data_IF_862415079198
#
_entry.id   IF_862415079198
#
_cell.length_a   1.000
_cell.length_b   1.000
_cell.length_c   1.000
_cell.angle_alpha   90.00
_cell.angle_beta   90.00
_cell.angle_gamma   90.00
#
_symmetry.space_group_name_H-M   'P 1'
#
loop_
_entity.id
_entity.type
_entity.pdbx_description
1 polymer ?
#
# COMPACT_ATOMS: atom_id res chain seq x y z
N UNK A 1 11.24 -50.01 -60.04
CA UNK A 1 11.12 -49.68 -61.53
C UNK A 1 9.69 -49.93 -61.77
N UNK A 2 8.83 -48.96 -61.93
CA UNK A 2 7.55 -49.04 -62.93
C UNK A 2 7.40 -47.59 -63.26
N UNK A 3 7.83 -46.70 -64.65
CA UNK A 3 7.34 -45.75 -64.90
C UNK A 3 6.28 -46.14 -65.94
N UNK A 4 4.82 -45.62 -65.46
CA UNK A 4 4.17 -45.31 -67.01
C UNK A 4 3.52 -43.89 -66.88
N UNK A 5 4.24 -43.03 -67.89
CA UNK A 5 3.55 -41.44 -68.18
C UNK A 5 3.10 -41.84 -69.44
N UNK A 6 1.66 -41.01 -69.54
CA UNK A 6 1.31 -40.46 -70.50
C UNK A 6 0.23 -39.70 -70.81
N UNK A 7 0.09 -37.98 -70.66
CA UNK A 7 0.19 -37.30 -71.86
C UNK A 7 -0.89 -37.17 -72.66
N UNK A 8 -1.96 -36.08 -72.89
CA UNK A 8 -1.62 -34.54 -72.61
C UNK A 8 -3.32 -33.50 -72.76
N UNK A 9 -3.34 -32.47 -72.39
CA UNK A 9 -4.52 -31.68 -72.62
C UNK A 9 -4.53 -30.45 -72.03
N UNK A 10 -3.69 -29.50 -72.54
CA UNK A 10 -3.16 -27.65 -71.92
C UNK A 10 -4.31 -27.03 -71.86
N UNK A 11 -4.62 -25.99 -71.16
CA UNK A 11 -4.52 -25.01 -71.54
C UNK A 11 -5.33 -24.30 -69.93
N UNK A 12 -4.97 -22.86 -69.41
CA UNK A 12 -4.18 -21.87 -69.71
C UNK A 12 -3.61 -21.82 -68.05
N UNK A 13 -2.50 -20.20 -68.70
CA UNK A 13 -1.28 -20.26 -67.62
C UNK A 13 -1.55 -19.52 -66.66
N UNK A 14 -0.98 -19.55 -65.61
CA UNK A 14 -0.64 -18.98 -64.17
C UNK A 14 0.64 -17.88 -63.95
N UNK A 15 -0.39 -16.98 -63.26
CA UNK A 15 0.69 -16.60 -62.24
C UNK A 15 1.14 -15.02 -62.79
N UNK A 16 0.45 -13.75 -62.05
CA UNK A 16 0.83 -12.91 -61.76
C UNK A 16 0.52 -12.49 -60.33
N UNK A 17 1.84 -11.67 -59.54
CA UNK A 17 1.75 -11.49 -58.16
C UNK A 17 0.29 -10.60 -57.60
N UNK A 18 0.37 -10.60 -56.14
CA UNK A 18 -0.39 -10.07 -55.29
C UNK A 18 -0.45 -9.98 -54.08
N UNK A 19 0.34 -9.62 -53.17
CA UNK A 19 0.98 -9.25 -52.07
C UNK A 19 -0.07 -9.06 -50.91
N UNK A 20 0.69 -10.21 -49.86
CA UNK A 20 -0.28 -10.18 -48.79
C UNK A 20 -0.29 -9.28 -47.68
N UNK A 21 -1.58 -9.14 -46.94
CA UNK A 21 -1.36 -8.37 -46.28
C UNK A 21 -2.39 -8.55 -45.35
N UNK A 22 -2.18 -9.71 -44.34
CA UNK A 22 -3.13 -10.37 -42.97
C UNK A 22 -2.52 -9.51 -41.86
N UNK A 23 -2.71 -8.38 -41.64
CA UNK A 23 -2.00 -7.42 -40.22
C UNK A 23 -3.10 -7.57 -39.36
N UNK A 24 -2.92 -8.72 -38.30
CA UNK A 24 -3.17 -7.34 -36.80
C UNK A 24 -4.52 -7.27 -36.89
N UNK A 25 -5.66 -8.26 -36.40
CA UNK A 25 -6.60 -8.30 -34.73
C UNK A 25 -5.73 -8.83 -34.24
N UNK A 26 -4.68 -8.06 -33.68
CA UNK A 26 -4.10 -8.16 -32.65
C UNK A 26 -5.24 -8.14 -31.07
N UNK A 27 -5.69 -9.42 -30.74
CA UNK A 27 -6.47 -9.30 -29.43
C UNK A 27 -5.37 -8.51 -28.34
N UNK A 28 -5.28 -7.35 -28.25
CA UNK A 28 -4.37 -6.80 -27.47
C UNK A 28 -5.24 -7.73 -26.02
N UNK A 29 -4.54 -8.12 -25.08
CA UNK A 29 -5.30 -8.67 -23.62
C UNK A 29 -5.08 -7.42 -22.92
N UNK A 30 -6.90 -6.88 -22.54
CA UNK A 30 -7.33 -5.97 -21.94
C UNK A 30 -6.02 -5.97 -20.96
N UNK A 31 -5.30 -4.63 -20.87
CA UNK A 31 -4.55 -4.40 -19.55
C UNK A 31 -5.41 -4.70 -18.45
N UNK A 32 -4.65 -5.75 -17.54
CA UNK A 32 -5.24 -6.08 -16.57
C UNK A 32 -5.59 -4.89 -15.49
N UNK A 33 -6.66 -4.83 -15.09
CA UNK A 33 -7.17 -3.71 -14.25
C UNK A 33 -6.15 -3.98 -13.06
N UNK A 34 -5.57 -2.28 -12.54
CA UNK A 34 -5.04 -2.57 -11.40
C UNK A 34 -5.32 -2.37 -10.35
N UNK A 35 -6.98 -3.04 -10.57
CA UNK A 35 -7.79 -3.86 -9.10
C UNK A 35 -6.80 -4.77 -8.38
N UNK A 36 -6.97 -4.07 -7.04
CA UNK A 36 -6.65 -4.71 -5.99
C UNK A 36 -8.24 -5.46 -5.45
N UNK A 37 -8.64 -6.47 -6.21
CA UNK A 37 -10.30 -7.31 -5.49
C UNK A 37 -9.70 -7.42 -4.03
N UNK A 38 -10.44 -7.80 -3.14
CA UNK A 38 -10.31 -8.25 -2.21
C UNK A 38 -10.56 -9.47 -2.19
N UNK A 39 -9.56 -10.12 -1.27
CA UNK A 39 -9.56 -11.41 -0.59
C UNK A 39 -10.00 -12.04 0.56
N UNK A 40 -11.63 -12.33 0.73
CA UNK A 40 -12.13 -12.83 2.15
C UNK A 40 -10.59 -14.07 2.89
N UNK A 41 -10.47 -13.02 4.19
CA UNK A 41 -9.44 -13.83 5.42
C UNK A 41 -7.92 -13.46 4.88
N UNK A 42 -7.54 -13.08 3.63
CA UNK A 42 -6.19 -12.86 3.29
C UNK A 42 -5.80 -11.53 4.19
N UNK A 43 -5.14 -11.19 4.91
CA UNK A 43 -4.57 -10.11 5.96
C UNK A 43 -3.57 -9.27 5.01
N UNK A 44 -2.51 -9.73 4.34
CA UNK A 44 -1.94 -9.06 3.28
C UNK A 44 -2.87 -8.44 2.28
N UNK A 45 -3.30 -9.34 1.57
CA UNK A 45 -4.21 -8.07 0.47
C UNK A 45 -4.93 -6.70 1.33
N UNK A 46 -5.44 -7.62 2.36
CA UNK A 46 -6.35 -6.26 3.30
C UNK A 46 -5.53 -5.26 3.68
N UNK A 47 -4.27 -5.35 4.17
CA UNK A 47 -3.17 -4.22 4.28
C UNK A 47 -2.84 -3.43 3.07
N UNK A 48 -2.77 -4.06 2.25
CA UNK A 48 -2.07 -3.53 0.60
C UNK A 48 -3.40 -2.53 0.23
N UNK A 49 -4.66 -3.21 0.42
CA UNK A 49 -5.96 -2.55 0.26
C UNK A 49 -6.05 -1.13 1.07
N UNK A 50 -5.94 -1.30 2.43
CA UNK A 50 -5.98 0.08 3.19
C UNK A 50 -4.91 0.78 2.62
N UNK A 51 -3.76 0.59 2.72
CA UNK A 51 -2.34 1.67 2.61
C UNK A 51 -2.84 2.36 1.06
N UNK A 52 -4.09 1.36 -0.12
CA UNK A 52 -3.92 2.03 -1.36
C UNK A 52 -4.98 2.76 -1.04
N UNK A 53 -5.96 2.84 0.05
CA UNK A 53 -7.39 3.89 0.26
C UNK A 53 -6.62 4.90 1.09
N UNK A 54 -5.78 4.67 1.78
CA UNK A 54 -5.49 5.96 2.69
C UNK A 54 -4.57 6.99 1.76
N UNK A 55 -3.88 6.00 0.66
CA UNK A 55 -2.43 6.69 0.02
C UNK A 55 -3.90 7.60 -1.38
N UNK A 56 -4.82 7.07 -1.93
CA UNK A 56 -5.94 7.60 -2.94
C UNK A 56 -6.71 8.47 -1.79
N UNK A 57 -7.05 8.54 -1.01
CA UNK A 57 -7.86 9.45 -0.11
C UNK A 57 -7.02 10.82 0.02
N UNK A 58 -5.63 10.91 0.62
CA UNK A 58 -4.92 11.86 0.44
C UNK A 58 -4.56 13.09 -0.78
N UNK A 59 -4.53 11.80 -1.89
CA UNK A 59 -4.71 12.33 -3.10
C UNK A 59 -5.86 13.11 -3.74
N UNK A 60 -6.89 12.45 -3.61
CA UNK A 60 -8.18 13.30 -3.81
C UNK A 60 -8.11 12.15 -5.06
N UNK A 61 -8.68 11.42 -4.80
CA UNK A 61 -9.01 10.31 -6.30
C UNK A 61 -9.99 9.47 -5.08
N UNK A 62 -11.16 8.52 -6.31
CA UNK A 62 -11.88 8.60 -6.06
C UNK A 62 -11.62 7.15 -5.25
N UNK A 63 -12.97 6.73 -4.08
CA UNK A 63 -12.68 5.21 -3.27
C UNK A 63 -12.42 3.97 -4.11
N UNK A 64 -11.46 3.27 -3.39
CA UNK A 64 -11.69 1.87 -4.36
C UNK A 64 -12.75 1.61 -4.29
N UNK A 65 -13.29 0.66 -5.61
CA UNK A 65 -14.60 -0.18 -5.80
C UNK A 65 -14.98 -1.05 -4.81
N UNK A 66 -16.19 -0.33 -4.11
CA UNK A 66 -17.06 -1.63 -3.49
C UNK A 66 -16.73 -3.31 -3.78
N UNK A 67 -16.32 -3.71 -3.03
CA UNK A 67 -15.77 -5.17 -2.56
C UNK A 67 -17.04 -6.35 -1.89
N UNK A 68 -17.62 -7.06 -2.17
CA UNK A 68 -18.68 -7.41 -0.96
C UNK A 68 -17.17 -8.80 -0.08
N UNK A 69 -16.26 -8.94 -0.62
CA UNK A 69 -15.12 -9.64 0.57
C UNK A 69 -14.52 -8.71 0.94
N UNK A 70 -14.73 -7.50 1.06
CA UNK A 70 -13.61 -6.54 1.87
C UNK A 70 -13.92 -6.76 2.89
N UNK A 71 -12.22 -6.94 4.03
CA UNK A 71 -12.41 -6.60 4.88
C UNK A 71 -13.42 -5.28 5.80
N UNK A 72 -13.66 -5.70 7.39
CA UNK A 72 -14.78 -4.40 7.56
C UNK A 72 -13.51 -3.55 8.14
N UNK A 73 -12.22 -4.29 8.64
CA UNK A 73 -11.41 -3.23 8.90
C UNK A 73 -10.40 -2.37 7.79
N UNK A 74 -11.11 -2.00 6.53
CA UNK A 74 -10.89 -1.40 4.98
C UNK A 74 -11.66 -0.24 5.31
N UNK A 75 -12.06 -0.03 6.15
CA UNK A 75 -13.61 1.09 6.86
C UNK A 75 -12.39 2.18 7.25
N UNK A 76 -11.62 1.58 7.79
CA UNK A 76 -10.22 2.12 8.48
C UNK A 76 -9.80 3.73 7.66
N UNK A 77 -9.82 3.25 6.12
CA UNK A 77 -9.83 4.13 5.22
C UNK A 77 -10.63 5.06 4.51
N UNK A 78 -12.42 4.45 4.76
CA UNK A 78 -12.91 5.33 4.88
C UNK A 78 -13.13 6.59 5.54
N UNK A 79 -12.63 6.44 6.88
CA UNK A 79 -12.76 6.75 8.25
C UNK A 79 -11.86 7.94 8.29
N UNK A 80 -10.35 7.50 7.30
CA UNK A 80 -9.53 8.94 6.68
C UNK A 80 -10.09 9.79 5.65
N UNK A 81 -10.96 9.43 4.88
CA UNK A 81 -11.91 10.20 3.88
C UNK A 81 -12.61 11.44 4.34
N UNK A 82 -13.75 10.58 5.34
CA UNK A 82 -14.82 11.29 6.35
C UNK A 82 -13.73 12.21 7.05
N UNK A 83 -12.31 12.17 7.68
CA UNK A 83 -11.78 13.17 8.83
C UNK A 83 -11.42 14.46 7.53
N UNK A 84 -10.67 13.96 6.51
CA UNK A 84 -10.17 14.99 5.20
C UNK A 84 -10.97 15.35 4.43
N UNK A 85 -12.27 15.47 4.54
CA UNK A 85 -13.33 16.09 4.09
C UNK A 85 -13.97 17.02 5.47
N UNK A 86 -13.82 16.95 6.37
CA UNK A 86 -13.66 17.89 7.89
C UNK A 86 -15.25 16.93 8.45
N UNK A 87 -15.54 15.85 8.25
CA UNK A 87 -16.56 15.24 8.46
C UNK A 87 -16.15 14.59 9.82
N UNK A 88 -15.72 15.12 10.57
CA UNK A 88 -14.87 14.89 12.26
C UNK A 88 -16.38 13.89 13.17
N UNK A 89 -17.34 13.81 13.10
CA UNK A 89 -18.04 12.95 13.56
C UNK A 89 -18.41 11.54 13.06
N UNK A 90 -18.62 11.59 11.43
CA UNK A 90 -18.76 10.62 10.82
C UNK A 90 -17.78 9.70 10.88
N UNK A 91 -16.24 10.26 10.91
CA UNK A 91 -14.93 9.83 11.29
C UNK A 91 -14.93 9.25 12.49
N UNK A 92 -15.48 9.50 13.63
CA UNK A 92 -15.61 9.03 15.31
C UNK A 92 -16.32 7.91 15.26
N UNK A 93 -17.52 7.69 14.05
CA UNK A 93 -18.58 6.88 14.53
C UNK A 93 -17.94 5.45 13.79
N UNK A 94 -17.13 5.71 12.46
CA UNK A 94 -16.54 4.78 11.96
C UNK A 94 -15.19 4.18 12.92
N UNK A 95 -14.91 5.00 13.39
CA UNK A 95 -13.70 4.92 14.91
C UNK A 95 -14.49 3.50 15.42
N UNK A 96 -15.38 3.94 15.97
CA UNK A 96 -16.33 3.18 17.12
C UNK A 96 -16.70 1.88 16.70
N UNK A 97 -17.24 1.97 15.29
CA UNK A 97 -17.56 0.37 14.88
C UNK A 97 -16.30 -0.30 14.16
N UNK A 98 -15.05 0.25 14.00
CA UNK A 98 -13.90 -0.45 13.89
C UNK A 98 -13.26 -0.92 14.85
N UNK A 99 -13.28 -0.36 16.26
CA UNK A 99 -12.91 -0.34 17.51
C UNK A 99 -13.58 -1.71 18.07
N UNK A 100 -14.90 -1.61 17.70
CA UNK A 100 -15.94 -3.06 18.09
C UNK A 100 -15.05 -3.71 17.26
N UNK A 101 -15.42 -3.63 15.63
CA UNK A 101 -14.97 -5.33 15.29
C UNK A 101 -13.20 -5.68 15.97
N UNK A 102 -12.55 -4.51 16.17
CA UNK A 102 -11.27 -5.51 16.73
C UNK A 102 -11.38 -5.85 17.93
N UNK A 103 -12.19 -5.62 18.96
CA UNK A 103 -12.39 -6.22 19.96
C UNK A 103 -12.56 -7.53 20.20
N UNK A 104 -14.04 -8.11 18.55
CA UNK A 104 -14.45 -9.29 18.31
C UNK A 104 -13.45 -9.97 17.62
N UNK A 105 -11.85 -9.48 17.44
CA UNK A 105 -11.41 -10.23 16.77
C UNK A 105 -10.45 -10.61 17.50
N UNK A 106 -9.89 -10.11 18.90
CA UNK A 106 -8.85 -10.54 19.83
C UNK A 106 -9.48 -11.92 20.83
N UNK A 107 -8.70 -12.72 20.43
CA UNK A 107 -9.15 -13.67 21.19
C UNK A 107 -10.20 -13.49 22.76
N UNK A 108 -10.59 -14.28 23.46
CA UNK A 108 -11.36 -14.04 24.51
C UNK A 108 -11.04 -15.09 25.55
N UNK A 109 -10.72 -14.80 26.80
CA UNK A 109 -10.14 -15.64 27.66
C UNK A 109 -11.27 -17.19 27.72
N UNK A 110 -12.18 -17.26 27.52
CA UNK A 110 -13.36 -18.51 26.93
C UNK A 110 -12.87 -18.68 26.00
N UNK A 111 -12.24 -18.05 24.93
CA UNK A 111 -11.91 -19.07 23.49
C UNK A 111 -10.37 -19.29 23.50
N UNK A 112 -9.74 -19.18 24.59
CA UNK A 112 -8.43 -19.31 25.06
C UNK A 112 -8.36 -20.20 25.38
N UNK A 113 -9.09 -20.56 26.93
CA UNK A 113 -9.63 -21.77 27.66
C UNK A 113 -9.98 -22.92 26.43
N UNK A 114 -11.09 -22.70 25.33
CA UNK A 114 -11.29 -23.96 24.41
C UNK A 114 -10.26 -23.93 23.17
N UNK A 115 -9.35 -23.19 23.00
CA UNK A 115 -8.22 -23.56 22.25
C UNK A 115 -6.64 -22.99 22.81
N UNK A 116 -5.97 -23.35 23.02
CA UNK A 116 -4.56 -22.85 23.83
C UNK A 116 -4.14 -22.21 22.90
N UNK A 117 -4.12 -22.80 21.33
CA UNK A 117 -3.02 -21.87 20.42
C UNK A 117 -3.53 -20.41 20.20
N UNK A 118 -4.88 -20.22 20.84
CA UNK A 118 -5.13 -18.45 20.58
C UNK A 118 -4.19 -17.92 21.57
N UNK A 119 -3.95 -18.39 22.89
CA UNK A 119 -3.31 -17.41 23.99
C UNK A 119 -2.21 -17.04 23.35
N UNK A 120 -1.39 -17.31 22.44
CA UNK A 120 0.07 -16.44 21.73
C UNK A 120 -0.14 -15.22 21.17
N UNK A 121 -1.68 -15.47 20.60
CA UNK A 121 -2.42 -13.96 19.71
C UNK A 121 -2.71 -13.14 20.97
N UNK A 122 -3.95 -14.03 21.55
CA UNK A 122 -4.19 -12.82 22.90
C UNK A 122 -3.03 -12.24 23.67
N UNK A 123 -2.35 -12.84 24.26
CA UNK A 123 -1.31 -12.34 24.95
C UNK A 123 -0.64 -10.99 24.28
N UNK A 124 0.09 -11.47 23.00
CA UNK A 124 0.86 -10.12 22.20
C UNK A 124 -0.06 -9.08 21.33
N UNK A 125 -1.62 -9.16 21.17
CA UNK A 125 -2.66 -8.10 21.03
C UNK A 125 -2.45 -7.29 22.12
N UNK A 126 -3.10 -8.21 23.34
CA UNK A 126 -3.43 -7.50 24.70
C UNK A 126 -2.22 -6.53 24.86
N UNK A 127 -1.20 -7.26 25.28
CA UNK A 127 -0.39 -6.49 25.96
C UNK A 127 0.37 -5.43 24.92
N UNK A 128 -0.18 -5.59 23.67
CA UNK A 128 0.58 -4.43 22.61
C UNK A 128 -0.79 -2.97 22.85
N UNK A 129 -1.94 -3.71 22.87
CA UNK A 129 -3.20 -2.60 23.30
C UNK A 129 -2.91 -1.48 24.53
N UNK A 130 -2.05 -2.43 26.11
CA UNK A 130 -2.21 -1.90 27.07
C UNK A 130 -1.25 -0.67 26.83
N UNK A 131 -0.48 -1.22 26.34
CA UNK A 131 0.53 0.12 25.80
C UNK A 131 0.25 1.53 25.53
N UNK A 132 -0.78 0.80 24.36
CA UNK A 132 -1.47 2.40 23.53
C UNK A 132 -1.62 3.50 24.47
N UNK A 133 -1.36 5.07 24.13
CA UNK A 133 -2.08 5.86 25.38
C UNK A 133 -3.39 6.28 24.78
N UNK A 134 -4.12 7.04 25.49
CA UNK A 134 -5.61 7.55 25.42
C UNK A 134 -5.36 8.54 24.82
N UNK A 135 -6.30 9.00 24.12
CA UNK A 135 -7.07 9.97 22.64
C UNK A 135 -7.07 11.69 24.03
N UNK A 136 -6.25 12.41 23.57
CA UNK A 136 -6.55 13.57 24.35
C UNK A 136 -7.95 13.97 25.16
N UNK A 137 -7.93 14.28 25.98
CA UNK A 137 -9.55 15.00 26.40
C UNK A 137 -9.41 16.14 27.15
N UNK A 138 -10.30 16.42 27.40
CA UNK A 138 -10.66 18.07 28.27
C UNK A 138 -10.65 18.77 27.63
N UNK A 139 -10.70 19.79 28.18
CA UNK A 139 -10.41 21.92 28.07
C UNK A 139 -9.78 21.88 27.15
N UNK A 140 -9.84 22.53 25.69
CA UNK A 140 -8.90 22.72 24.97
C UNK A 140 -8.17 21.91 24.03
N UNK A 141 -8.67 20.84 24.10
CA UNK A 141 -8.74 19.68 23.32
C UNK A 141 -9.53 20.28 21.30
N UNK A 142 -8.76 20.26 20.49
CA UNK A 142 -9.90 20.91 19.63
C UNK A 142 -10.72 19.30 19.14
N UNK A 143 -11.80 19.05 18.41
CA UNK A 143 -12.50 17.92 17.96
C UNK A 143 -11.61 17.07 16.97
N UNK A 144 -10.80 18.13 15.70
CA UNK A 144 -10.14 17.49 15.14
C UNK A 144 -9.11 16.66 15.27
N UNK A 145 -8.73 17.38 16.42
CA UNK A 145 -7.18 16.45 17.29
C UNK A 145 -7.58 15.55 17.84
N UNK A 146 -8.65 15.44 18.27
CA UNK A 146 -9.14 14.11 19.26
C UNK A 146 -9.67 13.04 18.49
N UNK A 147 -10.07 13.32 17.02
CA UNK A 147 -10.42 12.79 16.24
C UNK A 147 -9.47 12.08 15.55
N UNK A 148 -8.63 12.93 15.40
CA UNK A 148 -6.85 12.27 14.38
C UNK A 148 -6.46 11.46 15.44
N UNK A 149 -6.32 11.84 16.83
CA UNK A 149 -5.15 11.09 17.91
C UNK A 149 -5.77 9.33 17.98
N UNK A 150 -7.48 9.58 18.00
CA UNK A 150 -8.13 8.21 17.95
C UNK A 150 -7.90 7.00 16.58
N UNK A 151 -8.12 7.99 15.49
CA UNK A 151 -7.65 7.30 14.33
C UNK A 151 -6.40 6.80 14.11
N UNK A 152 -5.13 7.16 14.50
CA UNK A 152 -3.72 7.01 14.69
C UNK A 152 -3.88 5.46 15.41
N UNK A 153 -4.83 5.52 17.30
CA UNK A 153 -4.18 4.92 17.75
C UNK A 153 -5.34 3.37 17.35
N UNK A 154 -6.21 3.73 16.74
CA UNK A 154 -7.34 2.68 15.76
C UNK A 154 -6.20 1.88 14.75
N UNK A 155 -5.06 2.86 14.03
CA UNK A 155 -4.68 2.44 13.24
C UNK A 155 -3.39 1.53 13.14
N UNK A 156 -2.93 1.75 15.05
CA UNK A 156 -2.16 0.65 14.87
C UNK A 156 -2.42 -0.33 15.63
N UNK A 157 -3.80 -0.58 16.04
CA UNK A 157 -4.28 -1.83 16.40
C UNK A 157 -4.81 -2.52 15.25
N UNK A 158 -5.43 -1.89 14.28
CA UNK A 158 -5.85 -2.48 12.72
C UNK A 158 -4.11 -2.67 12.75
N UNK A 159 -3.71 -2.31 12.57
CA UNK A 159 -1.98 -2.93 11.86
C UNK A 159 -1.26 -4.33 12.63
N UNK A 160 -1.39 -3.70 13.95
CA UNK A 160 -1.15 -5.06 14.72
C UNK A 160 -2.17 -6.58 14.55
N UNK A 161 -3.43 -6.12 14.45
CA UNK A 161 -4.44 -7.31 13.96
C UNK A 161 -4.07 -7.76 13.10
N UNK A 162 -3.69 -7.48 11.77
CA UNK A 162 -3.47 -7.75 10.98
C UNK A 162 -1.81 -8.29 10.85
N UNK A 163 -0.78 -7.56 11.26
CA UNK A 163 0.15 -8.50 11.46
C UNK A 163 0.17 -9.58 11.94
N UNK A 164 -0.81 -9.92 12.98
CA UNK A 164 -0.75 -10.96 13.95
C UNK A 164 -1.28 -12.11 12.90
N UNK A 165 -1.93 -12.03 12.05
CA UNK A 165 -2.56 -12.57 10.69
C UNK A 165 -1.80 -12.84 10.08
N UNK A 166 -0.68 -12.22 9.48
CA UNK A 166 0.00 -12.10 8.27
C UNK A 166 1.14 -13.02 8.77
N UNK A 167 1.84 -13.02 9.80
CA UNK A 167 2.87 -14.03 10.94
C UNK A 167 2.42 -15.38 10.53
N UNK A 168 3.79 -16.29 10.40
CA UNK A 168 3.36 -17.32 10.68
C UNK A 168 3.61 -17.83 12.11
N UNK A 169 4.26 -16.87 13.02
CA UNK A 169 4.03 -16.53 14.31
C UNK A 169 4.49 -15.69 14.83
N UNK A 170 3.75 -15.21 15.94
CA UNK A 170 4.01 -14.15 16.92
C UNK A 170 5.47 -14.11 17.72
N UNK A 171 5.74 -15.69 18.11
CA UNK A 171 6.94 -15.58 19.40
C UNK A 171 8.15 -15.23 18.31
N UNK A 172 9.07 -14.41 19.04
CA UNK A 172 10.30 -13.58 18.31
C UNK A 172 9.93 -12.54 17.29
N UNK A 173 8.47 -11.64 17.37
CA UNK A 173 8.10 -10.47 16.59
C UNK A 173 8.41 -9.69 17.75
N UNK A 174 8.83 -8.59 18.13
CA UNK A 174 8.75 -7.29 19.11
C UNK A 174 7.46 -6.19 17.98
N UNK A 175 6.47 -6.11 18.12
CA UNK A 175 5.69 -5.47 17.82
C UNK A 175 6.06 -3.86 18.44
N UNK A 176 6.52 -3.36 19.22
CA UNK A 176 6.71 -2.33 19.40
C UNK A 176 7.66 -1.59 18.51
N UNK A 177 9.03 -2.43 18.19
CA UNK A 177 10.29 -1.96 17.50
C UNK A 177 9.79 -2.63 15.93
N UNK A 178 8.89 -3.35 15.77
CA UNK A 178 8.72 -3.88 14.55
C UNK A 178 9.70 -4.83 13.62
N UNK A 179 10.20 -5.65 14.92
CA UNK A 179 11.46 -6.47 14.48
C UNK A 179 11.36 -7.96 14.64
N UNK A 180 11.93 -8.87 13.75
CA UNK A 180 12.08 -10.39 13.99
C UNK A 180 13.46 -10.51 14.12
N UNK A 181 13.09 -11.31 15.33
CA UNK A 181 14.65 -12.32 15.42
C UNK A 181 15.06 -13.52 14.30
N UNK A 182 14.07 -13.72 13.32
CA UNK A 182 13.73 -14.64 12.33
C UNK A 182 14.99 -14.06 11.31
N UNK A 183 15.56 -14.84 10.61
CA UNK A 183 16.49 -14.73 9.33
C UNK A 183 16.05 -15.47 8.29
N UNK A 184 15.80 -14.49 6.87
CA UNK A 184 15.82 -13.13 6.59
C UNK A 184 14.32 -12.96 7.55
N UNK A 185 14.51 -10.88 7.77
CA UNK A 185 13.86 -10.25 8.27
C UNK A 185 12.73 -9.85 7.54
N UNK A 186 11.52 -10.79 6.90
CA UNK A 186 10.75 -10.75 6.23
C UNK A 186 9.83 -9.65 6.37
N UNK A 187 9.43 -9.44 7.40
CA UNK A 187 8.37 -8.76 8.14
C UNK A 187 8.84 -7.05 9.06
N UNK A 188 10.35 -6.96 9.01
CA UNK A 188 10.58 -6.18 9.41
C UNK A 188 10.19 -4.39 8.95
N UNK A 189 9.80 -3.66 9.80
CA UNK A 189 9.08 -2.67 9.48
C UNK A 189 7.69 -2.05 8.82
N UNK A 190 7.12 -3.72 8.76
CA UNK A 190 5.55 -4.26 7.76
C UNK A 190 4.88 -3.03 9.45
N UNK A 191 4.61 -1.90 8.68
CA UNK A 191 3.23 -0.78 9.14
C UNK A 191 2.32 -0.28 8.56
N UNK A 192 1.26 -0.13 8.72
CA UNK A 192 0.46 1.14 7.88
C UNK A 192 0.59 2.59 8.06
N UNK A 193 0.68 3.17 7.44
CA UNK A 193 1.59 4.47 7.63
C UNK A 193 0.52 5.76 7.04
N UNK A 194 0.42 6.65 7.52
CA UNK A 194 -0.95 7.99 7.23
C UNK A 194 0.37 8.37 5.49
N UNK A 195 -0.55 8.40 4.94
CA UNK A 195 -0.24 9.39 3.17
C UNK A 195 1.02 10.12 3.57
N UNK A 196 1.87 10.53 3.01
CA UNK A 196 2.89 11.67 2.44
C UNK A 196 1.86 13.16 2.39
N UNK A 197 1.22 13.02 1.91
CA UNK A 197 0.22 14.10 1.34
C UNK A 197 -0.35 15.13 2.93
N UNK A 198 -0.74 14.39 3.85
CA UNK A 198 -1.18 14.73 4.69
C UNK A 198 -0.09 16.07 5.55
N UNK A 199 1.74 15.53 5.64
CA UNK A 199 2.34 16.39 6.15
C UNK A 199 1.98 17.91 5.43
N UNK A 200 1.71 18.18 3.91
CA UNK A 200 1.83 19.31 3.99
C UNK A 200 0.27 20.32 4.48
N UNK A 201 -0.62 19.21 4.82
CA UNK A 201 -2.12 19.75 5.36
C UNK A 201 -2.09 20.00 6.62
N UNK A 202 -2.10 18.82 7.34
CA UNK A 202 -2.33 18.45 8.75
C UNK A 202 -1.07 18.02 9.34
N UNK A 203 0.34 18.70 9.45
CA UNK A 203 1.61 18.39 10.02
C UNK A 203 1.48 18.42 11.19
N UNK A 204 0.34 19.43 12.17
CA UNK A 204 0.47 19.93 13.47
C UNK A 204 0.00 18.41 14.31
N UNK A 205 -1.15 17.71 13.69
CA UNK A 205 -1.72 17.01 13.67
C UNK A 205 -1.08 15.28 13.89
N UNK A 206 -0.18 15.09 12.94
CA UNK A 206 1.22 14.22 12.58
C UNK A 206 2.02 13.95 14.04
N UNK A 207 2.45 15.82 13.91
CA UNK A 207 3.05 15.56 14.80
C UNK A 207 2.69 15.46 16.41
N UNK A 208 1.55 15.64 16.92
CA UNK A 208 1.05 15.38 17.81
C UNK A 208 0.82 13.41 17.95
N UNK A 209 0.51 13.32 16.94
CA UNK A 209 0.54 11.99 16.84
C UNK A 209 1.39 10.71 17.61
N UNK A 210 2.78 11.17 16.59
CA UNK A 210 4.04 10.90 16.55
C UNK A 210 4.33 10.85 17.75
N UNK A 211 4.44 12.29 18.83
CA UNK A 211 4.68 12.64 20.25
C UNK A 211 4.12 11.76 20.99
N UNK A 212 2.90 11.41 20.80
CA UNK A 212 2.08 10.23 21.70
C UNK A 212 2.39 8.48 21.62
N UNK A 213 2.26 8.25 20.20
CA UNK A 213 2.97 7.28 20.06
C UNK A 213 4.41 6.60 20.51
N UNK A 214 4.70 7.83 19.97
CA UNK A 214 6.63 7.56 21.02
C UNK A 214 6.87 6.30 20.17
N UNK A 215 7.66 5.17 20.66
CA UNK A 215 8.14 3.87 20.51
C UNK A 215 7.14 3.23 19.76
N UNK A 216 5.98 3.15 20.04
CA UNK A 216 4.50 2.27 19.42
C UNK A 216 4.84 2.95 17.73
N UNK A 217 5.29 3.66 17.49
CA UNK A 217 5.22 4.11 16.08
C UNK A 217 5.87 2.89 15.15
N UNK A 218 6.86 2.28 15.45
CA UNK A 218 7.33 1.09 15.40
C UNK A 218 8.46 1.40 13.51
N UNK A 219 8.44 2.78 13.43
CA UNK A 219 8.67 3.39 12.24
C UNK A 219 8.67 4.51 11.72
N UNK A 220 8.40 4.93 10.47
CA UNK A 220 8.02 5.86 9.88
C UNK A 220 6.45 6.15 10.48
N UNK A 221 6.00 7.36 10.93
CA UNK A 221 4.87 7.53 10.62
C UNK A 221 4.02 7.82 9.36
N UNK A 222 4.97 8.33 8.66
CA UNK A 222 4.05 8.23 7.11
C UNK A 222 4.78 7.34 6.35
N UNK A 223 4.01 7.32 4.92
CA UNK A 223 4.85 6.91 3.96
C UNK A 223 5.71 7.85 3.21
N UNK A 224 5.73 8.86 3.52
CA UNK A 224 6.97 9.61 2.84
C UNK A 224 8.65 9.06 2.71
N UNK A 225 8.76 9.21 1.52
CA UNK A 225 10.11 8.58 0.61
C UNK A 225 11.05 9.13 1.86
N UNK A 226 11.22 9.50 2.70
CA UNK A 226 12.21 10.37 3.41
C UNK A 226 13.59 9.47 3.78
N UNK A 227 14.88 10.35 3.95
CA UNK A 227 16.38 9.47 4.01
C UNK A 227 16.16 8.53 5.50
N UNK A 228 16.27 7.37 6.01
CA UNK A 228 16.59 6.67 6.81
C UNK A 228 17.13 7.40 8.31
N UNK A 229 16.02 7.89 9.02
CA UNK A 229 16.64 8.25 10.27
C UNK A 229 16.15 10.15 10.22
N UNK A 230 14.99 10.36 9.26
CA UNK A 230 14.68 11.63 9.46
C UNK A 230 13.39 11.34 8.92
N UNK A 231 12.23 10.27 9.26
CA UNK A 231 11.48 10.04 9.60
C UNK A 231 10.59 11.11 10.22
N UNK A 232 10.79 11.60 10.96
CA UNK A 232 10.32 12.17 11.82
C UNK A 232 10.87 13.79 11.84
N UNK A 233 11.04 14.25 10.86
CA UNK A 233 11.63 15.62 10.69
C UNK A 233 10.49 16.21 9.91
N UNK A 234 9.52 16.38 10.62
CA UNK A 234 8.16 16.90 9.91
C UNK A 234 8.44 18.36 9.01
N UNK A 235 9.44 19.30 9.17
CA UNK A 235 10.15 20.19 8.19
C UNK A 235 10.15 19.67 6.82
N UNK A 236 10.93 18.17 6.82
CA UNK A 236 11.50 17.39 5.58
C UNK A 236 10.27 17.20 5.22
N UNK A 237 9.69 16.26 5.47
CA UNK A 237 8.45 15.35 5.60
C UNK A 237 7.05 16.66 4.77
N UNK A 238 7.64 17.55 5.26
CA UNK A 238 6.46 18.47 4.60
C UNK A 238 6.79 19.52 3.67
N UNK A 239 7.86 19.21 3.29
CA UNK A 239 8.84 19.80 1.92
C UNK A 239 8.51 18.78 0.94
N UNK A 240 8.83 17.04 1.18
CA UNK A 240 8.46 16.33 0.33
C UNK A 240 7.31 16.18 -0.06
N UNK A 241 6.24 16.30 0.81
CA UNK A 241 4.63 16.40 0.81
C UNK A 241 4.48 17.67 -0.32
N UNK A 242 5.15 19.19 -0.45
CA UNK A 242 4.56 19.71 -1.17
C UNK A 242 5.24 20.04 -2.78
N UNK A 243 6.26 19.74 -2.53
CA UNK A 243 7.18 19.42 -4.02
C UNK A 243 8.49 18.36 -3.95
N UNK A 244 7.57 17.02 -3.92
CA UNK A 244 8.49 15.45 -3.90
C UNK A 244 9.53 15.58 -5.35
N UNK A 245 9.06 16.62 -6.56
CA UNK A 245 10.09 16.71 -7.36
C UNK A 245 11.62 17.22 -7.07
N UNK A 246 11.52 18.15 -6.18
CA UNK A 246 12.70 18.97 -5.57
C UNK A 246 13.18 18.60 -4.34
N UNK A 247 12.09 18.13 -3.77
CA UNK A 247 12.80 17.34 -2.29
C UNK A 247 13.85 15.85 -2.32
N UNK A 248 13.50 15.00 -3.42
CA UNK A 248 13.59 13.52 -3.35
C UNK A 248 14.79 13.70 -4.97
N UNK A 249 15.64 14.60 -5.17
CA UNK A 249 16.71 14.14 -6.19
C UNK A 249 17.79 12.92 -5.66
N UNK A 250 17.60 12.65 -4.28
CA UNK A 250 18.92 11.16 -4.58
C UNK A 250 18.13 10.00 -4.54
N UNK A 251 18.51 8.76 -4.41
CA UNK A 251 17.97 7.26 -4.13
C UNK A 251 17.99 6.83 -2.73
N UNK A 252 16.80 6.21 -2.69
CA UNK A 252 16.44 5.52 -1.17
C UNK A 252 17.32 4.43 -1.33
N UNK A 253 17.69 4.23 0.00
CA UNK A 253 17.95 2.53 0.36
C UNK A 253 16.98 1.43 0.02
N UNK A 254 17.11 0.60 -0.23
CA UNK A 254 16.09 -0.28 0.50
C UNK A 254 15.68 -1.74 -0.29
N UNK A 255 15.93 -2.89 -0.49
CA UNK A 255 14.95 -4.17 -1.39
C UNK A 255 14.85 -5.06 -0.34
N UNK A 256 13.57 -5.74 0.46
CA UNK A 256 13.01 -6.80 1.07
C UNK A 256 12.17 -7.44 0.28
N UNK A 257 12.36 -8.50 0.11
CA UNK A 257 11.28 -9.55 -1.20
C UNK A 257 10.44 -10.33 0.13
N UNK A 258 9.32 -10.20 -0.09
CA UNK A 258 7.69 -11.26 0.57
C UNK A 258 7.69 -12.36 -0.54
N UNK A 259 7.43 -13.55 -0.07
CA UNK A 259 6.77 -14.61 -0.56
C UNK A 259 5.57 -13.91 -1.85
N UNK A 260 4.97 -12.96 -1.73
CA UNK A 260 4.13 -12.32 -2.27
C UNK A 260 3.80 -10.90 -2.02
N UNK A 261 4.88 -10.19 -2.66
CA UNK A 261 5.01 -8.75 -2.76
C UNK A 261 3.70 -7.82 -3.16
N UNK A 262 2.63 -8.32 -3.77
CA UNK A 262 1.55 -7.67 -4.26
C UNK A 262 2.11 -6.41 -5.20
N UNK A 263 3.19 -6.55 -6.53
CA UNK A 263 3.95 -5.71 -6.52
C UNK A 263 3.37 -5.51 -7.90
N UNK A 264 2.82 -4.37 -8.03
CA UNK A 264 2.25 -4.16 -10.35
C UNK A 264 3.36 -3.84 -10.57
N UNK A 265 3.10 -3.83 -12.08
CA UNK A 265 3.79 -3.63 -13.62
C UNK A 265 4.63 -1.99 -13.23
N UNK A 266 3.60 -0.92 -13.00
CA UNK A 266 4.07 0.40 -12.50
C UNK A 266 5.53 0.15 -11.63
N UNK A 267 5.01 -0.35 -10.72
CA UNK A 267 6.58 -0.44 -9.48
C UNK A 267 7.42 -1.04 -10.30
N UNK A 268 7.29 -2.45 -11.46
CA UNK A 268 8.00 -2.83 -11.75
C UNK A 268 8.50 -2.19 -12.91
N UNK A 269 7.96 -1.24 -13.60
CA UNK A 269 8.87 -0.02 -13.96
C UNK A 269 9.46 0.69 -13.86
N UNK A 270 9.07 1.82 -12.38
CA UNK A 270 10.18 2.54 -11.72
C UNK A 270 11.00 1.68 -11.36
N UNK A 271 10.96 0.56 -11.05
CA UNK A 271 12.18 -0.01 -10.32
C UNK A 271 13.16 -0.50 -11.37
N UNK A 272 12.96 -0.52 -12.56
CA UNK A 272 13.82 -0.45 -13.79
C UNK A 272 14.13 1.09 -14.30
N UNK A 273 13.82 2.01 -13.77
CA UNK A 273 14.36 3.55 -13.82
C UNK A 273 13.96 3.83 -15.44
N UNK A 274 13.00 3.36 -16.01
CA UNK A 274 12.62 3.70 -17.60
C UNK A 274 11.41 4.32 -17.59
N UNK A 275 12.02 5.77 -18.14
CA UNK A 275 10.47 6.22 -18.03
C UNK A 275 9.36 6.26 -19.22
N UNK A 276 9.44 5.85 -20.21
CA UNK A 276 9.26 5.10 -21.33
C UNK A 276 7.79 3.72 -20.82
N UNK A 277 8.81 3.22 -20.04
CA UNK A 277 7.52 2.03 -19.16
C UNK A 277 6.61 2.68 -18.23
N UNK A 278 7.23 3.74 -17.22
CA UNK A 278 6.54 4.52 -16.39
C UNK A 278 5.23 4.87 -16.95
N UNK A 279 5.70 5.73 -18.27
CA UNK A 279 4.26 6.75 -18.65
C UNK A 279 3.46 5.53 -20.00
N UNK A 280 3.93 4.37 -19.95
CA UNK A 280 3.16 3.47 -21.12
C UNK A 280 2.45 2.55 -19.89
N UNK A 281 2.92 2.35 -18.46
CA UNK A 281 1.90 1.70 -17.83
C UNK A 281 0.20 3.10 -17.34
N UNK A 282 1.30 4.06 -16.94
CA UNK A 282 -0.09 5.08 -16.71
C UNK A 282 -0.81 5.02 -17.95
N UNK A 283 -0.47 5.54 -18.61
CA UNK A 283 -1.51 5.30 -19.95
C UNK A 283 -2.32 4.47 -20.20
N UNK A 284 -2.34 3.25 -19.56
CA UNK A 284 -2.87 2.10 -19.65
C UNK A 284 -3.94 2.10 -18.20
N UNK A 285 -3.78 2.93 -17.91
CA UNK A 285 -4.92 3.37 -16.26
C UNK A 285 -4.17 2.29 -14.95
N UNK A 286 -2.90 2.38 -14.69
CA UNK A 286 -2.50 1.89 -13.67
C UNK A 286 -2.62 3.39 -12.35
N UNK A 287 -2.73 2.61 -11.08
CA UNK A 287 -2.82 3.69 -10.29
C UNK A 287 -1.22 4.09 -9.70
N UNK A 288 -0.91 5.14 -9.88
CA UNK A 288 0.52 5.44 -8.64
C UNK A 288 -0.01 5.52 -7.35
N UNK A 289 -0.75 5.31 -6.71
CA UNK A 289 -1.66 5.19 -5.53
C UNK A 289 -1.52 3.66 -4.39
N UNK A 290 -1.38 3.02 -5.80
CA UNK A 290 -1.72 1.87 -5.36
C UNK A 290 -0.39 1.25 -4.62
N UNK A 291 -0.99 0.21 -3.48
CA UNK A 291 0.34 -0.05 -2.45
C UNK A 291 0.76 -1.50 -2.38
N UNK A 292 1.92 -1.69 -2.47
CA UNK A 292 2.16 -3.21 -2.67
C UNK A 292 1.86 -3.90 -0.71
N UNK A 293 2.68 -4.85 -0.38
CA UNK A 293 2.55 -5.52 0.39
C UNK A 293 2.93 -4.83 1.55
N UNK A 294 4.01 -4.18 1.34
CA UNK A 294 4.68 -3.33 2.82
C UNK A 294 3.80 -2.25 2.70
N UNK A 295 3.03 -1.68 1.98
CA UNK A 295 2.64 -0.35 1.77
C UNK A 295 3.28 0.97 0.88
N UNK A 296 4.53 0.16 0.34
CA UNK A 296 5.13 0.66 -1.05
C UNK A 296 4.23 1.21 -2.26
N UNK A 297 4.16 2.54 -2.29
CA UNK A 297 3.59 2.88 -3.99
C UNK A 297 4.95 2.54 -5.35
N UNK A 298 4.32 3.12 -6.44
CA UNK A 298 5.55 2.89 -7.31
C UNK A 298 6.45 4.00 -7.43
N UNK A 299 6.48 5.11 -6.64
CA UNK A 299 7.40 6.28 -6.03
C UNK A 299 8.27 6.02 -5.35
N UNK A 300 8.39 4.80 -4.54
CA UNK A 300 9.12 4.06 -3.72
C UNK A 300 10.17 3.24 -4.44
N UNK A 301 9.50 2.45 -5.34
CA UNK A 301 10.61 1.89 -6.19
C UNK A 301 11.26 2.49 -7.04
N UNK A 302 11.00 3.60 -7.60
CA UNK A 302 11.71 4.87 -8.30
C UNK A 302 13.09 4.87 -7.43
N UNK A 303 12.38 5.78 -6.33
CA UNK A 303 13.61 6.18 -5.53
C UNK A 303 14.92 5.14 -5.44
N UNK A 304 15.00 3.95 -5.51
CA UNK A 304 15.57 2.86 -5.34
C UNK A 304 16.13 2.58 -6.17
N UNK A 305 16.16 3.28 -7.24
CA UNK A 305 16.81 3.42 -8.78
C UNK A 305 17.68 4.50 -9.09
N UNK A 306 18.51 4.48 -9.63
CA UNK A 306 20.14 5.28 -9.75
C UNK A 306 19.65 5.53 -11.73
N UNK A 307 19.51 4.99 -12.35
CA UNK A 307 19.69 4.38 -13.73
C UNK A 307 18.55 6.33 -14.68
N UNK A 308 17.34 6.43 -14.04
CA UNK A 308 17.47 7.38 -14.77
C UNK A 308 18.00 9.12 -14.72
N UNK A 309 17.90 9.83 -15.59
CA UNK A 309 18.39 11.37 -15.58
C UNK A 309 17.63 12.12 -14.78
N UNK A 310 18.64 13.27 -14.24
CA UNK A 310 17.63 13.84 -13.25
C UNK A 310 16.53 14.65 -13.83
N UNK A 311 16.37 15.15 -14.94
CA UNK A 311 14.99 15.84 -15.77
C UNK A 311 14.01 14.56 -15.97
N UNK A 312 14.46 13.56 -16.65
CA UNK A 312 13.30 11.99 -15.80
C UNK A 312 13.07 11.46 -15.54
N UNK A 313 13.88 11.57 -13.58
CA UNK A 313 13.70 11.29 -13.10
C UNK A 313 12.34 12.56 -12.02
N UNK A 314 12.69 13.83 -12.55
CA UNK A 314 11.55 14.79 -12.19
C UNK A 314 10.53 14.97 -12.29
N UNK A 315 10.37 14.28 -13.74
CA UNK A 315 9.18 14.05 -14.55
C UNK A 315 8.44 12.61 -13.96
N UNK A 316 9.41 12.08 -13.66
CA UNK A 316 8.54 10.81 -13.28
C UNK A 316 8.09 10.90 -12.17
N UNK A 317 8.64 11.78 -10.83
CA UNK A 317 8.50 11.76 -9.38
C UNK A 317 6.91 12.89 -9.83
N UNK A 318 6.68 13.30 -10.52
CA UNK A 318 5.51 14.41 -10.41
C UNK A 318 4.29 13.64 -11.32
N UNK A 319 4.47 12.37 -11.72
CA UNK A 319 3.92 11.17 -12.20
C UNK A 319 3.08 10.65 -11.56
N UNK A 320 4.05 9.80 -10.80
CA UNK A 320 3.87 8.54 -9.69
C UNK A 320 3.59 9.54 -8.07
N UNK A 321 4.05 10.97 -7.92
CA UNK A 321 3.37 11.58 -6.31
C UNK A 321 1.57 12.08 -6.75
#
# INVERSE_FOLDING_TARGET
>A
MSKQTVIAGAAALLLAAGSGAWFLSGHVPSAGTDDLPAVQGDALVTFARIQTELNRASAGKPALPEDANADKLEAIGQALREFLAGNTVKAANMLDDIDAEIDLRVPTDEQVAADPLLADKEEWLVSYYELLPDAPQGKGVRPDTYVFIRYALTLRKVDALLLADILPSTKGYDLVARKSDATPPVFDGMALRFPCRMAATHRALLEEAARRLGPLMGGPLTDCPAPKGRDEDFALLERIARDPASALTMPAEGNVVLPRDLKTPLMSAAAKGKMADITKALQAGADPQRADAHGRTALHYLLGNSALSGADRAQAIKLLY
#
